data_IF_586308919549
#
_entry.id   IF_586308919549
#
_cell.length_a   1.000
_cell.length_b   1.000
_cell.length_c   1.000
_cell.angle_alpha   90.00
_cell.angle_beta   90.00
_cell.angle_gamma   90.00
#
_symmetry.space_group_name_H-M   'P 1'
#
loop_
_entity.id
_entity.type
_entity.pdbx_description
1 polymer ?
#
# COMPACT_ATOMS: atom_id res chain seq x y z
N UNK A 1 15.74 -25.60 -5.90
CA UNK A 1 14.85 -24.27 -6.21
C UNK A 1 13.48 -24.07 -5.88
N UNK A 2 13.15 -23.65 -4.81
CA UNK A 2 11.79 -23.59 -4.35
C UNK A 2 11.55 -21.76 -5.31
N UNK A 3 10.14 -22.13 -5.99
CA UNK A 3 9.58 -20.81 -6.26
C UNK A 3 9.64 -19.90 -4.99
N UNK A 4 9.60 -20.49 -3.60
CA UNK A 4 9.11 -19.96 -2.72
C UNK A 4 10.35 -18.73 -2.09
N UNK A 5 10.99 -19.50 -2.46
CA UNK A 5 12.44 -19.20 -2.17
C UNK A 5 12.68 -18.02 -2.03
N UNK A 6 12.55 -17.41 -3.64
CA UNK A 6 12.97 -16.15 -4.30
C UNK A 6 11.76 -14.93 -4.27
N UNK A 7 10.88 -14.85 -2.82
CA UNK A 7 9.62 -14.00 -3.28
C UNK A 7 10.43 -12.29 -3.15
N UNK A 8 10.04 -11.82 -3.43
CA UNK A 8 9.83 -10.13 -3.67
C UNK A 8 9.17 -10.02 -2.91
N UNK A 9 8.33 -8.33 -2.59
CA UNK A 9 7.60 -7.91 -1.54
C UNK A 9 6.87 -7.04 -2.35
N UNK A 10 5.60 -6.89 -1.60
CA UNK A 10 4.70 -5.79 -1.68
C UNK A 10 4.88 -4.28 -1.05
N UNK A 11 4.99 -3.10 -2.30
CA UNK A 11 5.32 -1.98 -1.82
C UNK A 11 4.44 -0.98 -1.96
N UNK A 12 4.28 0.35 -1.23
CA UNK A 12 3.27 0.80 -1.73
C UNK A 12 3.51 2.54 -1.89
N UNK A 13 4.01 2.31 -3.35
CA UNK A 13 4.14 3.50 -3.37
C UNK A 13 3.32 4.03 -4.16
N UNK A 14 2.69 3.34 -5.29
CA UNK A 14 1.48 3.87 -6.30
C UNK A 14 0.61 4.51 -5.04
N UNK A 15 0.66 4.11 -3.81
CA UNK A 15 -0.37 4.55 -2.47
C UNK A 15 0.11 6.13 -2.49
N UNK A 16 1.07 6.61 -2.41
CA UNK A 16 1.61 8.33 -2.43
C UNK A 16 1.20 8.76 -3.63
N UNK A 17 1.18 8.29 -4.88
CA UNK A 17 1.11 8.75 -5.87
C UNK A 17 -0.46 9.32 -5.97
N UNK A 18 -1.00 8.02 -5.98
CA UNK A 18 -2.61 8.01 -6.02
C UNK A 18 -3.47 9.08 -4.79
N UNK A 19 -2.45 9.66 -3.66
CA UNK A 19 -2.96 9.91 -2.80
C UNK A 19 -3.13 11.45 -3.32
N UNK A 20 -1.61 11.90 -4.12
CA UNK A 20 -1.72 13.26 -4.10
C UNK A 20 -2.12 13.58 -5.46
N UNK A 21 -2.85 12.57 -6.29
CA UNK A 21 -3.55 12.92 -7.55
C UNK A 21 -4.57 13.21 -7.07
N UNK A 22 -5.08 12.39 -6.23
CA UNK A 22 -6.38 12.63 -5.60
C UNK A 22 -6.86 13.60 -4.70
N UNK A 23 -5.66 14.77 -4.15
CA UNK A 23 -5.54 15.61 -3.07
C UNK A 23 -5.80 15.12 -2.13
N UNK A 24 -5.56 13.41 -1.33
CA UNK A 24 -6.02 13.48 -0.31
C UNK A 24 -4.22 13.03 0.43
N UNK A 25 -4.55 13.54 2.07
CA UNK A 25 -3.04 13.88 2.95
C UNK A 25 -3.58 12.47 3.76
N UNK A 26 -2.43 11.95 4.56
CA UNK A 26 -2.59 11.11 5.46
C UNK A 26 -3.14 11.67 6.51
N UNK A 27 -3.20 12.82 6.85
CA UNK A 27 -3.89 13.36 7.63
C UNK A 27 -5.37 12.87 7.57
N UNK A 28 -6.27 13.54 6.23
CA UNK A 28 -7.31 13.09 5.93
C UNK A 28 -7.38 11.10 5.96
N UNK A 29 -6.55 10.41 5.87
CA UNK A 29 -6.65 9.44 5.83
C UNK A 29 -7.16 9.08 7.18
N UNK A 30 -6.65 9.53 8.14
CA UNK A 30 -6.13 9.47 9.88
C UNK A 30 -7.91 9.93 10.58
N UNK A 31 -8.40 10.86 9.82
CA UNK A 31 -9.53 11.64 10.11
C UNK A 31 -10.50 11.20 9.37
N UNK A 32 -10.62 10.82 8.53
CA UNK A 32 -11.76 10.05 7.62
C UNK A 32 -12.14 8.47 7.76
N UNK A 33 -10.64 7.76 7.74
CA UNK A 33 -10.68 6.46 7.24
C UNK A 33 -10.71 5.42 8.78
N UNK A 34 -10.06 6.34 9.78
CA UNK A 34 -9.34 5.52 10.74
C UNK A 34 -8.27 4.82 11.17
N UNK A 35 -7.32 5.43 10.22
CA UNK A 35 -6.63 4.59 9.74
C UNK A 35 -5.14 5.29 10.66
N UNK A 36 -4.58 4.71 11.74
CA UNK A 36 -3.89 5.50 12.58
C UNK A 36 -2.45 5.52 11.87
N UNK A 37 -1.72 6.49 12.72
CA UNK A 37 -0.21 6.68 12.23
C UNK A 37 0.29 5.52 12.25
N UNK A 38 0.11 4.52 13.51
CA UNK A 38 1.22 3.49 13.22
C UNK A 38 0.88 2.79 11.76
N UNK A 39 -0.15 2.54 11.25
CA UNK A 39 -0.46 1.88 9.48
C UNK A 39 0.16 2.53 8.97
N UNK A 40 -0.34 3.82 8.94
CA UNK A 40 0.60 4.63 8.04
C UNK A 40 2.54 4.42 7.82
N UNK A 41 2.83 4.83 9.15
CA UNK A 41 4.04 3.84 8.88
C UNK A 41 4.69 3.05 8.58
N UNK A 42 4.13 1.72 8.43
CA UNK A 42 3.94 0.62 8.42
C UNK A 42 3.66 0.30 6.69
N UNK A 43 2.95 1.50 6.25
CA UNK A 43 2.91 1.96 4.81
C UNK A 43 3.97 2.24 4.24
N UNK A 44 4.62 3.28 4.78
CA UNK A 44 6.01 3.97 4.13
C UNK A 44 7.09 2.99 4.43
N UNK A 45 7.06 1.95 4.93
CA UNK A 45 8.31 0.94 5.17
C UNK A 45 7.91 -0.03 4.38
N UNK A 46 6.66 -0.16 4.12
CA UNK A 46 6.23 -1.39 3.02
C UNK A 46 6.13 -2.49 3.85
N UNK A 47 5.84 -2.65 5.34
CA UNK A 47 5.74 -3.51 6.32
C UNK A 47 4.11 -4.09 5.95
N UNK A 48 3.91 -5.13 6.98
CA UNK A 48 2.97 -5.76 6.75
C UNK A 48 1.64 -4.98 7.09
N UNK A 49 0.78 -4.58 6.49
CA UNK A 49 -0.58 -3.92 6.86
C UNK A 49 -2.33 -5.26 6.55
N UNK A 50 -2.90 -5.11 7.33
CA UNK A 50 -4.39 -5.93 7.34
C UNK A 50 -4.73 -5.75 5.63
N UNK A 51 -5.20 -6.66 5.31
CA UNK A 51 -6.08 -6.20 4.41
C UNK A 51 -7.41 -5.66 3.97
N UNK A 52 -7.68 -5.21 5.56
CA UNK A 52 -8.89 -4.64 5.75
C UNK A 52 -8.55 -3.57 5.60
N UNK A 53 -7.40 -3.25 5.59
CA UNK A 53 -6.75 -1.72 5.76
C UNK A 53 -6.38 -1.07 4.40
N UNK A 54 -6.35 -2.28 3.46
CA UNK A 54 -5.75 -2.00 2.16
C UNK A 54 -7.73 -1.58 1.54
N UNK A 55 -8.58 -2.02 1.70
CA UNK A 55 -9.53 -2.52 1.86
C UNK A 55 -10.31 -0.74 2.01
N UNK A 56 -9.93 0.01 3.55
CA UNK A 56 -10.47 0.82 3.47
C UNK A 56 -9.61 2.14 2.96
N UNK A 57 -8.07 1.73 2.40
CA UNK A 57 -7.89 2.92 1.58
C UNK A 57 -8.44 2.95 0.09
N UNK A 58 -8.45 1.71 -0.73
CA UNK A 58 -9.49 1.64 -1.58
C UNK A 58 -10.56 2.04 -2.04
N UNK A 59 -11.22 2.15 -0.92
CA UNK A 59 -12.69 3.15 -0.38
C UNK A 59 -12.52 4.00 -0.55
N UNK A 60 -11.30 4.91 0.73
CA UNK A 60 -11.37 6.08 0.61
C UNK A 60 -10.62 6.81 -0.27
N UNK A 61 -9.91 6.25 -1.35
CA UNK A 61 -9.17 6.89 -2.68
C UNK A 61 -10.09 6.89 -3.92
N UNK A 62 -10.98 5.86 -3.61
CA UNK A 62 -12.19 5.55 -4.67
C UNK A 62 -11.04 4.65 -6.02
N UNK A 63 -10.32 4.05 -5.23
CA UNK A 63 -9.26 3.62 -6.58
C UNK A 63 -9.31 1.92 -6.32
N UNK A 64 -8.48 1.30 -7.71
CA UNK A 64 -8.60 -0.45 -6.97
C UNK A 64 -7.46 -0.25 -6.42
N UNK A 65 -6.66 -2.14 -6.08
CA UNK A 65 -5.81 -2.60 -5.27
C UNK A 65 -4.68 -1.99 -5.88
N UNK A 66 -4.51 -1.95 -7.28
CA UNK A 66 -2.92 -2.14 -7.79
C UNK A 66 -2.69 -0.73 -8.14
N UNK A 67 -3.91 0.22 -7.66
CA UNK A 67 -3.37 2.04 -7.43
C UNK A 67 -2.86 2.15 -6.16
N UNK A 68 -3.02 1.47 -5.14
CA UNK A 68 -1.99 1.59 -3.96
C UNK A 68 -0.86 0.31 -3.52
N UNK A 69 -0.79 -0.61 -4.16
CA UNK A 69 -0.24 -1.65 -3.72
C UNK A 69 0.81 -2.22 -5.58
N UNK A 70 1.57 -3.01 -5.23
CA UNK A 70 2.25 -3.13 -6.13
C UNK A 70 3.07 -4.65 -6.01
N UNK A 71 3.47 -5.41 -6.84
CA UNK A 71 4.54 -6.76 -5.74
C UNK A 71 5.48 -6.54 -6.97
N UNK A 72 6.65 -6.45 -5.91
CA UNK A 72 8.19 -6.32 -7.00
C UNK A 72 8.95 -7.56 -7.17
N UNK A 73 9.41 -8.34 -7.72
CA UNK A 73 10.15 -9.47 -7.65
C UNK A 73 11.28 -9.72 -7.50
N UNK A 74 11.51 -10.22 -6.50
CA UNK A 74 13.06 -10.49 -6.40
C UNK A 74 14.01 -10.41 -6.88
N UNK A 75 13.70 -11.21 -7.69
CA UNK A 75 14.89 -11.47 -9.07
C UNK A 75 14.26 -11.64 -10.66
N UNK A 76 14.20 -10.60 -11.09
CA UNK A 76 13.80 -9.62 -12.32
C UNK A 76 14.67 -10.07 -13.63
N UNK A 77 15.66 -10.59 -13.57
CA UNK A 77 15.97 -11.36 -14.18
C UNK A 77 15.40 -12.45 -15.05
N UNK A 78 14.27 -12.97 -14.62
CA UNK A 78 13.43 -14.52 -14.66
C UNK A 78 12.66 -14.60 -15.61
#
# INVERSE_FOLDING_TARGET
MSRWGNCGMIIFERLWITMENRGISTYQLRERCGIDSQTIRRLRANDNVETKTLDKLCRALSCRLEDIAEYIADNPKQ
#
